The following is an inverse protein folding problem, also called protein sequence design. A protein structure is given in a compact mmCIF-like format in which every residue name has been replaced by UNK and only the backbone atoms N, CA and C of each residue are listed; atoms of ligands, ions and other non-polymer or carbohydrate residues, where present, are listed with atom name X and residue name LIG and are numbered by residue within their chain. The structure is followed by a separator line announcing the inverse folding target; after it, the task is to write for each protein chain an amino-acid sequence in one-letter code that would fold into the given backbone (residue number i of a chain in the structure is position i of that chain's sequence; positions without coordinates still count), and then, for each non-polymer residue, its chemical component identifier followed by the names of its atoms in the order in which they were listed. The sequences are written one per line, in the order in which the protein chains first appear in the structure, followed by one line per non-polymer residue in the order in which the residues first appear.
data_IF_950764138653
#
_entry.id   IF_950764138653
#
_cell.length_a   1.000
_cell.length_b   1.000
_cell.length_c   1.000
_cell.angle_alpha   90.00
_cell.angle_beta   90.00
_cell.angle_gamma   90.00
#
_symmetry.space_group_name_H-M   'P 1'
#
loop_
_entity.id
_entity.type
_entity.pdbx_description
1 polymer ?
#
# COMPACT_ATOMS: atom_id res chain seq x y z
N UNK A 1 27.80 -6.58 -79.02
CA UNK A 1 28.96 -5.98 -78.37
C UNK A 1 28.35 -4.90 -77.57
N UNK A 2 27.08 -4.79 -76.70
CA UNK A 2 25.89 -3.77 -76.26
C UNK A 2 25.28 -3.95 -74.75
N UNK A 3 26.48 -5.11 -74.48
CA UNK A 3 25.88 -5.21 -72.59
C UNK A 3 27.08 -5.05 -71.82
N UNK A 4 27.91 -4.78 -71.78
CA UNK A 4 29.35 -4.66 -71.21
C UNK A 4 28.87 -2.61 -70.45
N UNK A 5 29.28 -1.75 -71.72
CA UNK A 5 29.32 -0.39 -71.51
C UNK A 5 27.94 0.22 -70.45
N UNK A 6 27.02 -0.70 -70.71
CA UNK A 6 25.57 0.06 -69.75
C UNK A 6 25.75 -0.40 -68.21
N UNK A 7 26.46 -1.36 -67.49
CA UNK A 7 26.75 -2.02 -66.76
C UNK A 7 28.32 -1.10 -65.84
N UNK A 8 28.99 -0.71 -66.84
CA UNK A 8 30.00 -0.11 -65.98
C UNK A 8 29.32 1.22 -66.38
N UNK A 9 29.03 1.88 -67.10
CA UNK A 9 28.62 3.42 -66.84
C UNK A 9 27.45 3.31 -65.20
N UNK A 10 26.83 2.61 -65.24
CA UNK A 10 26.24 2.48 -63.81
C UNK A 10 27.23 2.25 -62.43
N UNK A 11 27.83 1.51 -62.72
CA UNK A 11 28.68 1.19 -61.49
C UNK A 11 30.00 2.46 -61.60
N UNK A 12 30.48 3.57 -62.69
CA UNK A 12 31.09 4.70 -61.91
C UNK A 12 29.99 5.30 -61.25
N UNK A 13 28.82 5.53 -61.99
CA UNK A 13 27.85 6.59 -61.21
C UNK A 13 27.38 5.91 -59.85
N UNK A 14 27.91 5.03 -59.31
CA UNK A 14 27.22 4.75 -58.18
C UNK A 14 28.35 4.65 -57.01
N UNK A 15 29.40 4.53 -57.58
CA UNK A 15 30.76 5.10 -56.92
C UNK A 15 30.88 6.17 -56.86
N UNK A 16 30.94 7.12 -57.75
CA UNK A 16 30.70 8.93 -57.27
C UNK A 16 29.64 8.86 -56.69
N UNK A 17 28.50 8.37 -56.57
CA UNK A 17 27.67 8.74 -55.67
C UNK A 17 27.82 8.21 -53.89
N UNK A 18 28.69 7.46 -54.03
CA UNK A 18 29.14 6.97 -52.28
C UNK A 18 30.03 7.57 -52.52
N UNK A 19 31.28 8.02 -53.01
CA UNK A 19 32.30 9.31 -53.30
C UNK A 19 31.54 10.38 -52.32
N UNK A 20 30.58 11.31 -53.08
CA UNK A 20 30.06 12.36 -52.61
C UNK A 20 29.22 12.22 -51.53
N UNK A 21 28.65 10.94 -51.78
CA UNK A 21 28.30 10.92 -50.06
C UNK A 21 28.82 10.99 -48.80
N UNK A 22 30.28 10.18 -49.03
CA UNK A 22 30.85 10.31 -47.99
C UNK A 22 31.67 11.63 -47.76
N UNK A 23 31.97 12.09 -49.20
CA UNK A 23 32.57 13.48 -48.84
C UNK A 23 31.67 14.40 -48.32
N UNK A 24 30.40 14.71 -48.99
CA UNK A 24 29.75 15.34 -48.14
C UNK A 24 29.28 14.79 -46.49
N UNK A 25 29.05 12.91 -45.87
CA UNK A 25 29.23 12.78 -44.62
C UNK A 25 30.52 13.29 -43.92
N UNK A 26 31.42 13.38 -44.25
CA UNK A 26 32.76 14.05 -44.15
C UNK A 26 32.48 15.37 -43.47
N UNK A 27 31.55 16.44 -43.76
CA UNK A 27 31.44 17.19 -44.29
C UNK A 27 29.85 17.53 -42.86
N UNK A 28 29.29 16.28 -42.68
CA UNK A 28 28.26 16.59 -41.58
C UNK A 28 29.37 16.59 -40.13
N UNK A 29 29.12 17.70 -39.22
CA UNK A 29 29.41 17.47 -37.84
C UNK A 29 28.38 16.57 -37.52
N UNK A 30 28.99 15.62 -36.91
CA UNK A 30 27.90 14.42 -35.92
C UNK A 30 27.20 15.46 -34.86
N UNK A 31 25.48 15.08 -35.32
CA UNK A 31 25.22 15.85 -34.35
C UNK A 31 25.18 15.14 -32.91
N UNK A 32 26.25 16.42 -32.00
CA UNK A 32 26.14 16.40 -30.65
C UNK A 32 24.83 16.97 -29.72
N UNK A 33 24.89 16.13 -28.82
CA UNK A 33 23.47 16.71 -28.24
C UNK A 33 24.01 18.36 -27.34
N UNK A 34 25.28 18.06 -27.08
CA UNK A 34 25.72 19.71 -26.25
C UNK A 34 25.94 20.74 -27.24
N UNK A 35 26.29 20.33 -29.33
CA UNK A 35 26.22 21.77 -29.22
C UNK A 35 24.56 21.79 -30.22
N UNK A 36 23.39 21.35 -30.07
CA UNK A 36 22.38 21.37 -30.06
C UNK A 36 22.14 22.12 -28.94
N UNK A 37 22.45 21.95 -27.61
CA UNK A 37 21.83 23.17 -26.35
C UNK A 37 22.62 23.89 -26.73
N UNK A 38 24.09 23.86 -27.00
CA UNK A 38 24.50 25.83 -27.10
C UNK A 38 23.91 26.42 -27.95
N UNK A 39 23.79 25.64 -28.93
CA UNK A 39 23.07 27.13 -30.30
C UNK A 39 22.23 27.21 -30.21
N UNK A 40 21.23 26.55 -29.69
CA UNK A 40 19.19 26.58 -30.10
C UNK A 40 18.70 26.10 -28.91
N UNK A 41 19.47 25.84 -27.66
CA UNK A 41 18.65 26.26 -26.08
C UNK A 41 18.72 27.32 -25.59
N UNK A 42 20.14 27.51 -25.36
CA UNK A 42 20.83 28.57 -25.02
C UNK A 42 21.04 29.91 -25.29
N UNK A 43 20.58 30.39 -26.12
CA UNK A 43 20.42 31.80 -26.72
C UNK A 43 18.52 31.78 -27.48
N UNK A 44 18.25 31.04 -26.99
CA UNK A 44 16.82 31.25 -27.56
C UNK A 44 15.56 31.76 -26.57
N UNK A 45 15.05 33.22 -27.16
CA UNK A 45 14.43 33.92 -25.86
C UNK A 45 12.78 33.30 -25.61
N UNK A 46 12.60 31.98 -25.87
CA UNK A 46 11.37 31.13 -25.95
C UNK A 46 11.51 29.92 -25.25
N UNK A 47 13.25 30.15 -24.60
CA UNK A 47 13.54 28.61 -23.91
C UNK A 47 13.86 29.34 -22.34
N UNK A 48 13.16 29.41 -21.61
CA UNK A 48 13.62 29.68 -20.25
C UNK A 48 14.18 28.43 -19.49
N UNK A 49 15.67 28.36 -19.64
CA UNK A 49 16.30 27.38 -18.71
C UNK A 49 15.80 27.35 -17.48
N UNK A 50 15.02 26.21 -17.18
CA UNK A 50 15.27 25.76 -15.73
C UNK A 50 16.45 25.95 -14.90
N UNK A 51 16.41 27.00 -14.38
CA UNK A 51 17.58 27.11 -13.11
C UNK A 51 17.79 25.96 -12.28
N UNK A 52 18.71 25.01 -13.05
CA UNK A 52 18.84 23.88 -11.83
C UNK A 52 18.94 24.63 -10.75
N UNK A 53 18.32 24.54 -9.66
CA UNK A 53 18.12 24.67 -8.60
C UNK A 53 18.96 23.39 -7.80
N UNK A 54 20.58 23.73 -7.89
CA UNK A 54 21.53 23.04 -7.19
C UNK A 54 21.03 23.85 -5.70
N UNK A 55 19.75 22.62 -5.37
CA UNK A 55 19.32 22.21 -4.20
C UNK A 55 20.54 22.78 -3.02
N UNK A 56 21.34 24.06 -2.68
CA UNK A 56 21.94 23.88 -1.28
C UNK A 56 20.80 23.16 -0.64
N UNK A 57 21.03 21.91 -0.52
CA UNK A 57 20.39 21.14 0.32
C UNK A 57 21.17 21.37 1.46
N UNK A 58 20.95 22.43 2.52
CA UNK A 58 20.92 22.69 3.61
C UNK A 58 19.98 22.06 4.24
N UNK A 59 20.96 20.94 4.88
CA UNK A 59 20.01 19.93 5.79
C UNK A 59 18.91 20.34 6.60
N UNK A 60 17.74 19.92 6.13
CA UNK A 60 16.48 21.02 7.00
C UNK A 60 16.78 19.92 7.97
N UNK A 61 17.26 20.97 9.03
CA UNK A 61 17.04 20.46 10.29
C UNK A 61 16.31 20.56 11.30
N UNK A 62 14.95 20.37 10.53
CA UNK A 62 13.86 19.96 11.44
C UNK A 62 14.01 19.52 12.82
N UNK A 63 14.10 20.51 14.13
CA UNK A 63 14.31 20.09 15.42
C UNK A 63 13.33 19.43 15.45
N UNK A 64 13.84 18.20 15.36
CA UNK A 64 13.43 17.04 15.27
C UNK A 64 14.33 16.35 16.82
N UNK A 65 12.99 16.12 18.09
CA UNK A 65 13.71 16.02 19.37
C UNK A 65 13.69 14.29 19.16
N UNK A 66 15.14 13.52 18.54
CA UNK A 66 15.17 12.25 18.30
C UNK A 66 14.67 11.64 20.01
N UNK A 67 15.37 12.26 20.99
CA UNK A 67 15.40 11.63 22.78
C UNK A 67 14.02 11.65 22.96
N UNK A 68 12.76 11.82 22.44
CA UNK A 68 11.16 11.63 22.33
C UNK A 68 10.98 9.94 21.75
N UNK A 69 12.00 9.19 20.88
CA UNK A 69 11.70 8.21 19.80
C UNK A 69 13.20 7.19 20.60
N UNK A 70 13.98 7.86 21.04
CA UNK A 70 15.45 6.67 21.43
C UNK A 70 14.78 5.14 21.83
N UNK A 71 13.90 5.28 22.86
CA UNK A 71 13.57 3.93 23.25
C UNK A 71 12.72 2.79 22.58
N UNK A 72 11.72 3.94 21.47
CA UNK A 72 11.13 3.08 20.41
C UNK A 72 12.40 2.64 19.60
N UNK A 73 13.28 3.12 19.18
CA UNK A 73 14.32 3.35 17.30
C UNK A 73 15.12 3.07 18.25
N UNK A 74 15.81 1.61 18.85
CA UNK A 74 17.03 1.72 19.52
C UNK A 74 18.28 1.73 18.33
N UNK A 75 17.68 1.87 16.88
CA UNK A 75 18.46 2.16 15.73
C UNK A 75 19.73 3.80 15.95
N UNK A 76 19.18 4.38 16.88
CA UNK A 76 19.45 5.67 17.11
C UNK A 76 20.48 5.57 18.09
N UNK A 77 20.55 4.13 18.87
CA UNK A 77 21.59 4.19 20.01
C UNK A 77 23.11 3.38 18.93
N UNK A 78 22.86 2.80 18.00
CA UNK A 78 23.82 2.26 16.94
C UNK A 78 25.50 3.30 17.25
N UNK A 79 26.53 3.02 16.56
CA UNK A 79 27.42 3.83 16.67
C UNK A 79 27.48 4.56 15.44
N UNK A 80 28.01 5.60 15.36
CA UNK A 80 28.15 6.77 14.07
C UNK A 80 28.56 5.88 12.79
N UNK A 81 27.33 6.04 11.58
CA UNK A 81 27.99 5.23 10.42
C UNK A 81 28.53 5.70 9.70
N UNK A 82 29.37 4.40 9.51
CA UNK A 82 30.55 5.21 8.03
C UNK A 82 29.85 5.81 6.62
N UNK A 83 30.43 6.40 6.16
CA UNK A 83 30.10 6.81 4.77
C UNK A 83 29.82 5.45 3.37
N UNK A 84 28.32 5.77 3.14
CA UNK A 84 28.27 4.81 1.92
C UNK A 84 27.66 3.39 2.65
N UNK A 85 27.71 3.09 4.09
CA UNK A 85 26.90 2.24 4.95
C UNK A 85 25.80 2.16 4.47
N UNK A 86 24.72 0.79 4.33
CA UNK A 86 23.21 1.45 4.32
C UNK A 86 22.75 1.57 5.49
N UNK A 87 23.34 1.53 7.17
CA UNK A 87 22.58 2.07 8.35
C UNK A 87 22.93 3.50 7.99
N UNK A 88 23.59 4.34 7.65
CA UNK A 88 23.75 5.64 7.38
C UNK A 88 21.90 6.67 6.50
N UNK A 89 21.86 5.50 5.43
CA UNK A 89 20.58 5.74 4.79
C UNK A 89 19.44 5.29 5.51
N UNK A 90 19.39 4.33 6.26
CA UNK A 90 18.46 3.56 6.96
C UNK A 90 18.33 5.21 8.25
N UNK A 91 19.42 5.32 8.70
CA UNK A 91 19.30 7.00 9.61
C UNK A 91 18.44 7.25 9.17
N UNK A 92 18.98 8.36 8.34
CA UNK A 92 18.52 9.52 7.55
C UNK A 92 16.92 9.33 7.09
N UNK A 93 16.90 7.83 6.61
CA UNK A 93 15.23 7.67 5.81
C UNK A 93 14.36 7.78 7.22
N UNK A 94 14.79 7.42 8.29
CA UNK A 94 13.93 6.69 9.31
C UNK A 94 13.92 7.89 10.15
N UNK A 95 14.50 9.22 10.14
CA UNK A 95 14.47 10.42 10.97
C UNK A 95 13.45 11.27 9.83
N UNK A 96 13.51 11.20 8.71
CA UNK A 96 12.79 11.98 7.50
C UNK A 96 11.06 11.32 7.80
N UNK A 97 10.85 10.26 7.79
CA UNK A 97 9.61 9.28 8.09
C UNK A 97 9.24 9.78 9.26
N UNK A 98 9.79 10.17 10.58
CA UNK A 98 9.68 10.75 11.83
C UNK A 98 9.14 12.13 12.14
N UNK A 99 9.89 12.91 11.41
CA UNK A 99 9.37 14.30 11.05
C UNK A 99 8.02 14.26 10.39
N UNK A 100 8.36 13.09 9.60
CA UNK A 100 6.56 13.36 8.29
C UNK A 100 5.64 12.74 9.54
N UNK A 101 5.92 12.25 10.77
CA UNK A 101 5.24 11.66 11.62
C UNK A 101 4.54 10.16 11.18
N UNK A 102 5.29 9.97 10.17
CA UNK A 102 4.96 8.26 9.91
C UNK A 102 6.03 7.19 10.57
N UNK A 103 4.87 7.01 11.71
CA UNK A 103 6.48 6.56 12.85
C UNK A 103 5.84 4.63 12.61
N UNK A 104 4.92 4.41 12.07
CA UNK A 104 5.05 3.04 11.74
C UNK A 104 5.62 2.33 10.69
N UNK A 105 5.92 3.52 9.95
CA UNK A 105 6.46 2.67 8.75
C UNK A 105 8.12 3.28 9.04
N UNK A 106 8.72 3.90 9.55
CA UNK A 106 9.66 3.99 10.40
C UNK A 106 10.44 2.77 11.11
N UNK A 107 9.05 2.61 12.05
CA UNK A 107 9.29 1.08 12.70
C UNK A 107 10.15 -0.45 11.50
N UNK A 108 9.10 -0.13 10.66
CA UNK A 108 9.53 -1.27 9.58
C UNK A 108 10.85 -0.91 8.78
N UNK A 109 11.16 -0.18 8.57
CA UNK A 109 12.71 0.28 8.30
C UNK A 109 13.51 -0.01 9.15
N UNK A 110 13.34 0.28 10.78
CA UNK A 110 14.45 -0.13 11.55
C UNK A 110 14.36 -1.63 11.76
N UNK A 111 13.16 -2.67 11.73
CA UNK A 111 13.18 -4.14 11.79
C UNK A 111 13.90 -4.11 10.45
N UNK A 112 13.66 -4.02 9.13
CA UNK A 112 14.24 -3.84 8.26
C UNK A 112 15.82 -4.13 8.17
N UNK A 113 16.48 -2.74 8.65
CA UNK A 113 17.47 -2.92 9.22
C UNK A 113 18.03 -3.51 10.16
N UNK A 114 17.50 -4.17 11.03
CA UNK A 114 18.23 -4.62 12.34
C UNK A 114 17.87 -6.24 11.89
N UNK A 115 17.11 -6.91 10.99
CA UNK A 115 17.25 -7.67 10.02
C UNK A 115 18.29 -8.14 9.42
N UNK A 116 18.61 -7.59 8.38
CA UNK A 116 19.67 -6.71 7.44
C UNK A 116 21.00 -7.17 8.22
N UNK A 117 21.15 -6.18 9.13
CA UNK A 117 22.12 -6.18 10.19
C UNK A 117 22.93 -7.80 10.76
N UNK A 118 21.36 -8.33 11.40
CA UNK A 118 21.57 -9.92 12.04
C UNK A 118 22.11 -11.08 10.62
N UNK A 119 22.47 -10.59 9.71
CA UNK A 119 22.39 -11.22 8.70
C UNK A 119 23.98 -11.39 8.24
N UNK A 120 24.64 -9.93 7.96
CA UNK A 120 25.55 -9.82 7.62
C UNK A 120 26.41 -8.68 8.35
N UNK A 121 25.91 -7.65 9.41
CA UNK A 121 26.01 -6.59 10.07
C UNK A 121 25.97 -5.66 9.32
N UNK A 122 26.88 -4.15 9.36
CA UNK A 122 26.40 -2.87 8.49
C UNK A 122 27.43 -3.08 7.70
N UNK A 123 26.38 -3.59 6.32
CA UNK A 123 27.18 -3.47 4.81
C UNK A 123 27.37 -2.46 4.10
N UNK A 124 28.11 -2.37 3.15
CA UNK A 124 28.65 -0.77 2.24
C UNK A 124 27.05 -1.06 1.15
N UNK A 125 26.71 0.01 0.95
CA UNK A 125 25.76 -0.24 -0.80
C UNK A 125 26.61 -1.30 -1.83
N UNK A 126 28.00 -0.67 -1.77
CA UNK A 126 29.16 -1.25 -3.10
C UNK A 126 28.73 -2.79 -2.66
N UNK A 127 28.61 -3.24 -1.36
CA UNK A 127 29.07 -4.99 -1.27
C UNK A 127 27.55 -5.94 -1.69
N UNK A 128 26.53 -4.90 -1.78
CA UNK A 128 25.71 -5.67 -2.07
C UNK A 128 24.98 -5.88 -3.22
N UNK A 129 25.01 -7.04 -3.90
CA UNK A 129 24.61 -7.44 -5.23
C UNK A 129 23.62 -8.59 -5.32
N UNK A 130 23.38 -9.15 -6.52
CA UNK A 130 22.23 -10.14 -6.54
C UNK A 130 22.71 -11.54 -5.76
N UNK A 131 23.19 -11.35 -5.81
CA UNK A 131 24.23 -12.95 -5.19
C UNK A 131 23.44 -12.46 -3.13
N UNK A 132 24.10 -11.21 -2.85
CA UNK A 132 23.78 -11.15 -1.69
C UNK A 132 22.41 -10.97 -1.26
N UNK A 133 21.66 -10.24 -2.06
CA UNK A 133 20.02 -10.20 -2.05
C UNK A 133 19.28 -11.54 -1.94
N UNK A 134 20.20 -12.50 -2.91
CA UNK A 134 19.62 -14.14 -2.90
C UNK A 134 19.80 -14.43 -1.30
N UNK A 135 21.40 -14.50 -1.12
CA UNK A 135 21.48 -15.26 0.02
C UNK A 135 20.73 -14.55 1.37
N UNK A 136 20.56 -13.50 1.36
CA UNK A 136 19.59 -12.68 2.60
C UNK A 136 18.19 -13.44 2.05
N UNK A 137 17.44 -13.83 1.42
CA UNK A 137 16.46 -14.22 0.99
C UNK A 137 16.37 -15.62 1.41
N UNK A 138 17.14 -16.28 1.32
CA UNK A 138 17.72 -17.76 1.68
C UNK A 138 17.71 -17.90 3.00
N UNK A 139 18.53 -17.02 3.82
CA UNK A 139 18.86 -16.79 4.54
C UNK A 139 18.19 -16.46 5.55
N UNK A 140 16.51 -15.38 5.42
CA UNK A 140 15.68 -15.34 6.21
C UNK A 140 14.72 -16.47 6.01
N UNK A 141 14.32 -17.42 5.21
CA UNK A 141 13.75 -18.29 4.65
C UNK A 141 13.65 -19.63 5.40
N UNK A 142 15.44 -19.85 5.82
CA UNK A 142 15.86 -20.74 6.91
C UNK A 142 15.23 -20.27 8.28
N UNK A 143 15.59 -19.15 8.52
CA UNK A 143 15.40 -18.72 9.52
C UNK A 143 13.23 -18.11 9.63
N UNK A 144 12.67 -19.25 9.34
CA UNK A 144 11.29 -19.59 9.03
C UNK A 144 10.23 -17.94 8.61
N UNK A 145 10.77 -16.73 7.84
CA UNK A 145 10.48 -15.55 7.82
C UNK A 145 9.46 -15.99 7.01
N UNK A 146 8.10 -15.61 6.53
CA UNK A 146 6.90 -15.71 5.72
C UNK A 146 7.82 -15.13 4.39
N UNK A 147 7.55 -15.48 3.01
CA UNK A 147 7.83 -15.00 1.98
C UNK A 147 7.48 -13.39 1.83
N UNK A 148 5.83 -13.36 2.39
CA UNK A 148 5.90 -11.74 2.59
C UNK A 148 6.68 -10.97 3.00
N UNK A 149 7.29 -11.51 4.45
CA UNK A 149 8.17 -10.42 5.45
C UNK A 149 9.06 -10.49 4.34
N UNK A 150 9.81 -11.18 3.83
CA UNK A 150 11.12 -11.45 2.58
C UNK A 150 10.69 -10.22 2.02
N UNK A 151 9.96 -10.53 1.28
CA UNK A 151 8.92 -9.32 0.19
C UNK A 151 9.40 -8.50 0.62
N UNK A 152 8.75 -7.54 2.11
CA UNK A 152 8.83 -6.60 2.68
C UNK A 152 9.88 -5.84 3.13
N UNK A 153 10.79 -6.99 3.46
CA UNK A 153 11.83 -6.11 3.87
C UNK A 153 13.39 -5.97 2.66
N UNK A 154 12.78 -6.93 1.95
CA UNK A 154 13.83 -6.86 0.19
C UNK A 154 13.36 -5.42 -0.50
N UNK A 155 11.96 -4.80 -0.48
CA UNK A 155 11.46 -3.75 -0.81
C UNK A 155 12.04 -2.37 -0.28
N UNK A 156 11.88 -2.57 1.06
CA UNK A 156 12.65 -1.24 1.49
C UNK A 156 14.04 -1.36 1.98
N UNK A 157 14.82 -2.41 1.53
CA UNK A 157 16.40 -2.29 0.83
C UNK A 157 16.21 -1.63 -0.26
N UNK A 158 15.01 -2.03 -1.30
CA UNK A 158 15.33 -1.29 -2.79
C UNK A 158 14.50 0.24 -2.87
N UNK A 159 13.74 0.71 -1.28
CA UNK A 159 14.02 1.86 -0.99
C UNK A 159 15.12 2.74 -0.85
N UNK A 160 16.28 1.92 0.34
CA UNK A 160 17.03 2.75 0.25
C UNK A 160 18.18 3.04 -0.37
N UNK A 161 18.35 1.80 -1.42
CA UNK A 161 19.01 2.10 -2.93
C UNK A 161 18.23 3.14 -3.46
N UNK A 162 16.94 3.02 -4.10
CA UNK A 162 16.76 4.62 -4.50
C UNK A 162 17.23 6.06 -3.65
N UNK A 163 16.63 6.02 -2.20
CA UNK A 163 17.35 7.13 -1.86
C UNK A 163 18.63 7.61 -1.75
N UNK A 164 19.81 6.30 -1.42
CA UNK A 164 20.82 6.38 -1.70
C UNK A 164 21.38 7.72 -2.89
N UNK A 165 20.66 6.56 -4.06
CA UNK A 165 20.82 7.29 -5.77
C UNK A 165 20.66 8.95 -5.77
N UNK A 166 19.49 9.17 -4.96
CA UNK A 166 18.76 10.47 -4.89
C UNK A 166 19.79 11.41 -3.95
N UNK A 167 20.60 10.94 -2.61
CA UNK A 167 21.74 11.75 -2.38
C UNK A 167 23.11 11.66 -2.88
N UNK A 168 22.70 11.25 -3.94
CA UNK A 168 24.70 11.04 -4.76
C UNK A 168 25.29 10.35 -3.85
N UNK A 169 24.96 9.16 -2.64
CA UNK A 169 25.73 8.26 -2.50
C UNK A 169 26.36 7.22 -2.97
N UNK A 170 25.38 6.28 -4.27
CA UNK A 170 25.73 5.68 -5.04
C UNK A 170 25.31 6.08 -6.54
N UNK A 171 26.14 5.34 -7.27
CA UNK A 171 25.61 5.53 -8.84
C UNK A 171 24.92 4.31 -9.09
N UNK A 172 23.64 4.66 -9.56
CA UNK A 172 22.82 3.61 -10.19
C UNK A 172 23.36 2.53 -11.53
N UNK A 173 24.33 2.94 -12.23
CA UNK A 173 24.48 1.83 -13.08
C UNK A 173 25.54 0.91 -12.51
N UNK A 174 26.05 1.36 -11.51
CA UNK A 174 27.10 0.96 -11.01
C UNK A 174 26.52 -0.62 -10.26
N UNK A 175 25.86 -0.13 -9.13
CA UNK A 175 25.38 -0.24 -7.90
C UNK A 175 23.61 -0.36 -7.56
N UNK A 176 23.04 -0.60 -8.65
CA UNK A 176 21.69 -1.10 -8.13
C UNK A 176 21.30 -2.29 -9.23
N UNK A 177 20.44 -3.19 -8.04
CA UNK A 177 20.45 -4.40 -8.02
C UNK A 177 19.25 -5.23 -8.21
N UNK A 178 18.05 -3.89 -8.39
CA UNK A 178 16.70 -4.56 -8.38
C UNK A 178 15.84 -4.14 -9.68
N UNK A 179 15.13 -5.06 -10.03
CA UNK A 179 14.48 -5.49 -11.47
C UNK A 179 14.22 -6.74 -12.40
N UNK A 180 13.66 -6.14 -13.08
CA UNK A 180 13.03 -7.74 -13.84
C UNK A 180 14.26 -8.20 -14.33
N UNK A 181 15.35 -7.94 -14.58
CA UNK A 181 16.86 -8.90 -15.29
C UNK A 181 17.59 -8.74 -14.07
N UNK A 182 17.86 -8.23 -12.84
CA UNK A 182 18.39 -8.24 -11.49
C UNK A 182 17.10 -9.03 -10.48
N UNK A 183 17.87 -8.84 -9.38
CA UNK A 183 16.58 -9.13 -8.17
C UNK A 183 15.07 -8.31 -8.16
N UNK A 184 14.34 -9.60 -7.61
CA UNK A 184 12.53 -9.16 -7.85
C UNK A 184 12.17 -9.69 -6.27
N UNK A 185 12.05 -8.38 -5.40
CA UNK A 185 11.79 -9.21 -4.33
C UNK A 185 10.23 -9.97 -4.34
N UNK A 186 10.36 -11.22 -3.65
CA UNK A 186 9.29 -12.27 -3.79
C UNK A 186 7.75 -11.64 -3.30
N UNK A 187 6.82 -11.93 -4.15
CA UNK A 187 5.63 -11.86 -3.81
C UNK A 187 4.86 -13.16 -3.07
N UNK A 188 3.69 -13.03 -2.32
CA UNK A 188 3.28 -14.13 -2.07
C UNK A 188 1.77 -14.09 -2.32
N UNK A 189 0.93 -15.13 -2.57
CA UNK A 189 -0.83 -15.13 -2.27
C UNK A 189 -1.45 -14.80 -1.21
N UNK A 190 -2.18 -13.86 -1.60
CA UNK A 190 -2.96 -13.77 -0.60
C UNK A 190 -4.05 -15.03 0.16
N UNK A 191 -3.80 -15.27 1.07
CA UNK A 191 -4.64 -16.77 1.80
C UNK A 191 -5.87 -16.09 2.55
N UNK A 192 -7.15 -16.82 2.13
CA UNK A 192 -8.34 -16.15 2.52
C UNK A 192 -8.70 -16.62 4.07
N UNK A 193 -8.59 -15.14 4.50
CA UNK A 193 -9.33 -14.87 5.67
C UNK A 193 -10.15 -14.84 6.22
N UNK A 194 -11.24 -14.77 5.86
CA UNK A 194 -12.74 -14.50 5.59
C UNK A 194 -13.79 -15.07 6.37
N UNK A 195 -13.96 -14.88 7.39
CA UNK A 195 -15.60 -15.87 8.36
C UNK A 195 -16.12 -15.95 7.67
N UNK A 196 -17.37 -17.34 7.95
CA UNK A 196 -18.04 -17.70 6.99
C UNK A 196 -19.42 -16.78 8.08
N UNK A 197 -20.77 -16.61 7.32
CA UNK A 197 -21.93 -15.87 7.63
C UNK A 197 -21.99 -16.40 9.64
N UNK A 198 -21.97 -17.63 9.14
CA UNK A 198 -22.75 -18.99 10.29
C UNK A 198 -21.11 -18.40 11.60
N UNK A 199 -20.00 -18.26 11.09
CA UNK A 199 -18.89 -17.70 12.39
C UNK A 199 -19.21 -16.08 12.36
N UNK A 200 -19.42 -15.73 12.08
CA UNK A 200 -19.77 -14.27 12.45
C UNK A 200 -21.34 -14.34 13.49
N UNK A 201 -22.29 -14.74 13.11
CA UNK A 201 -23.21 -15.24 13.68
C UNK A 201 -23.13 -15.64 15.40
N UNK A 202 -22.28 -16.67 15.31
CA UNK A 202 -21.41 -17.00 16.66
C UNK A 202 -20.79 -16.29 17.48
N UNK A 203 -20.16 -15.15 16.58
CA UNK A 203 -19.61 -14.11 17.24
C UNK A 203 -20.63 -12.75 17.80
N UNK A 204 -21.86 -12.68 17.22
CA UNK A 204 -22.72 -11.39 17.24
C UNK A 204 -23.41 -12.45 18.73
N UNK A 205 -23.66 -13.47 18.36
CA UNK A 205 -24.57 -13.66 19.76
C UNK A 205 -23.90 -14.28 21.06
N UNK A 206 -22.36 -13.97 20.69
CA UNK A 206 -21.82 -14.68 22.16
C UNK A 206 -21.98 -13.45 23.23
N UNK A 207 -22.48 -13.81 24.28
CA UNK A 207 -22.60 -13.03 25.40
C UNK A 207 -21.22 -13.02 26.46
N UNK A 208 -20.57 -12.11 25.94
CA UNK A 208 -19.11 -11.36 27.10
C UNK A 208 -19.71 -11.81 28.55
N UNK A 209 -18.57 -12.39 29.50
CA UNK A 209 -18.91 -12.72 30.20
C UNK A 209 -17.77 -11.06 31.45
N UNK A 210 -17.25 -10.42 30.70
CA UNK A 210 -16.25 -9.06 31.08
C UNK A 210 -16.42 -8.29 30.06
N UNK A 211 -16.15 -6.94 31.00
CA UNK A 211 -16.35 -5.88 30.07
C UNK A 211 -15.04 -5.48 29.17
N UNK A 212 -14.02 -6.58 29.19
CA UNK A 212 -12.78 -6.28 28.06
C UNK A 212 -13.23 -7.27 27.04
N UNK A 213 -14.19 -8.29 27.13
CA UNK A 213 -14.19 -9.25 26.07
C UNK A 213 -15.91 -8.66 25.23
N UNK A 214 -16.56 -7.83 26.19
CA UNK A 214 -17.86 -7.08 25.46
C UNK A 214 -16.81 -5.83 24.48
N UNK A 215 -15.70 -5.47 25.01
CA UNK A 215 -15.15 -4.35 24.40
C UNK A 215 -14.57 -4.73 23.02
N UNK A 216 -14.13 -6.14 23.12
CA UNK A 216 -13.36 -6.91 21.76
C UNK A 216 -14.44 -7.47 21.48
N UNK A 217 -15.48 -7.77 21.55
CA UNK A 217 -16.69 -8.21 20.52
C UNK A 217 -17.21 -7.34 19.91
N UNK A 218 -17.76 -5.84 20.84
CA UNK A 218 -18.21 -4.86 20.07
C UNK A 218 -17.62 -4.24 19.26
N UNK A 219 -15.85 -3.84 18.92
CA UNK A 219 -15.46 -3.13 18.26
C UNK A 219 -14.90 -4.09 17.26
N UNK A 220 -15.00 -5.25 17.42
CA UNK A 220 -14.64 -6.21 16.13
C UNK A 220 -16.48 -6.43 15.47
N UNK A 221 -17.38 -6.24 15.71
CA UNK A 221 -18.71 -5.62 15.29
C UNK A 221 -18.49 -4.53 14.71
N UNK A 222 -18.36 -3.70 15.29
CA UNK A 222 -18.19 -2.27 14.49
C UNK A 222 -17.01 -2.21 13.64
N UNK A 223 -16.17 -2.86 13.36
CA UNK A 223 -15.35 -3.08 12.64
C UNK A 223 -15.72 -3.99 10.88
N UNK A 224 -16.41 -4.63 11.88
CA UNK A 224 -17.49 -5.60 10.79
C UNK A 224 -18.53 -4.61 9.54
N UNK A 225 -19.24 -4.19 10.48
CA UNK A 225 -20.69 -3.59 10.33
C UNK A 225 -19.46 -1.86 9.50
N UNK A 226 -19.19 -1.46 9.83
CA UNK A 226 -18.58 -0.12 9.50
C UNK A 226 -18.16 -0.17 8.47
N UNK A 227 -18.37 -0.87 7.26
CA UNK A 227 -17.34 -1.28 6.19
C UNK A 227 -16.11 -1.92 6.11
N UNK A 228 -15.67 -2.61 7.25
CA UNK A 228 -14.46 -3.28 7.51
C UNK A 228 -13.50 -1.60 7.72
N UNK A 229 -14.20 -1.06 8.61
CA UNK A 229 -13.04 0.32 9.08
C UNK A 229 -12.19 0.15 10.14
N UNK A 230 -10.44 -0.36 10.05
CA UNK A 230 -9.87 -0.44 10.37
C UNK A 230 -9.93 0.37 12.00
N UNK A 231 -9.04 -0.42 13.17
CA UNK A 231 -9.54 0.46 14.94
C UNK A 231 -8.80 1.53 14.59
N UNK A 232 -7.75 1.83 13.99
CA UNK A 232 -6.59 2.95 13.78
C UNK A 232 -7.94 4.35 13.38
N UNK A 233 -8.39 3.75 12.48
CA UNK A 233 -9.43 4.72 11.70
C UNK A 233 -10.81 5.18 13.02
N UNK A 234 -11.19 4.24 13.70
CA UNK A 234 -12.15 4.11 14.77
C UNK A 234 -11.14 4.88 16.05
N UNK A 235 -10.24 4.61 15.78
CA UNK A 235 -9.86 5.76 17.13
C UNK A 235 -9.50 7.02 16.48
N UNK A 236 -9.77 7.45 15.48
CA UNK A 236 -9.77 9.01 15.60
C UNK A 236 -11.09 9.38 14.45
N UNK A 237 -12.33 8.49 15.06
CA UNK A 237 -13.36 9.13 14.86
C UNK A 237 -13.97 10.02 15.79
N UNK A 238 -14.75 11.25 15.34
CA UNK A 238 -15.02 12.87 16.10
C UNK A 238 -16.72 12.55 15.93
N UNK A 239 -17.34 13.50 16.69
CA UNK A 239 -18.55 13.60 16.91
C UNK A 239 -18.61 14.46 15.32
N UNK A 240 -18.07 15.71 15.15
CA UNK A 240 -18.29 15.62 13.64
C UNK A 240 -18.07 14.82 12.61
N UNK A 241 -17.91 13.52 12.69
CA UNK A 241 -17.59 12.51 11.51
C UNK A 241 -18.96 11.66 11.65
N UNK A 242 -20.17 12.41 12.19
CA UNK A 242 -21.89 12.10 12.43
C UNK A 242 -22.39 13.18 11.70
N UNK A 243 -22.95 12.79 10.31
CA UNK A 243 -24.01 13.32 9.68
C UNK A 243 -25.57 12.79 9.58
N UNK A 244 -26.46 12.94 10.45
CA UNK A 244 -27.56 12.16 10.89
C UNK A 244 -27.10 10.64 11.11
N UNK A 245 -27.62 9.93 9.85
CA UNK A 245 -27.40 8.66 10.13
C UNK A 245 -26.20 7.57 9.19
N UNK A 246 -24.92 8.62 9.69
CA UNK A 246 -23.90 7.97 8.27
C UNK A 246 -23.18 8.77 8.95
N UNK A 247 -22.19 8.00 9.31
CA UNK A 247 -20.36 8.10 9.74
C UNK A 247 -19.80 8.84 8.49
N UNK A 248 -19.43 9.44 7.89
CA UNK A 248 -18.05 10.32 7.45
C UNK A 248 -16.46 10.41 7.45
N UNK A 249 -15.69 9.85 6.94
CA UNK A 249 -14.11 9.72 7.50
C UNK A 249 -12.77 9.52 6.34
N UNK A 250 -11.96 9.77 6.37
CA UNK A 250 -11.03 9.67 5.88
C UNK A 250 -9.96 9.02 5.96
N UNK A 251 -9.94 7.59 5.47
CA UNK A 251 -9.02 6.87 5.74
C UNK A 251 -7.45 7.06 6.24
N UNK A 252 -6.79 6.84 7.34
CA UNK A 252 -5.44 7.45 7.59
C UNK A 252 -4.66 6.43 7.24
N UNK A 253 -4.53 5.59 6.69
CA UNK A 253 -3.03 4.76 5.86
C UNK A 253 -3.30 5.31 4.35
N UNK A 254 -4.33 5.78 3.42
CA UNK A 254 -4.30 6.69 2.24
C UNK A 254 -3.66 7.72 2.04
N UNK A 255 -3.95 8.94 3.16
CA UNK A 255 -3.98 10.23 3.29
C UNK A 255 -2.88 10.54 2.66
N UNK A 256 -1.62 9.99 2.96
CA UNK A 256 -0.55 10.14 1.75
C UNK A 256 0.08 9.56 1.05
N UNK A 257 -1.09 8.64 0.05
CA UNK A 257 -0.91 7.84 -0.88
C UNK A 257 -1.56 8.57 -2.03
N UNK A 258 -2.66 9.59 -1.74
CA UNK A 258 -3.42 10.43 -2.37
C UNK A 258 -3.62 11.93 -2.20
N UNK A 259 -2.27 12.53 -3.02
CA UNK A 259 -1.77 13.74 -2.41
C UNK A 259 -2.76 14.34 -3.21
N UNK A 260 -3.61 14.48 -4.44
CA UNK A 260 -4.88 14.73 -4.95
C UNK A 260 -6.61 14.97 -4.33
N UNK A 261 -6.61 14.29 -3.96
CA UNK A 261 -8.04 14.43 -3.20
C UNK A 261 -8.40 12.58 -2.36
N UNK A 262 -8.28 12.77 -1.32
CA UNK A 262 -8.69 11.30 -0.13
C UNK A 262 -10.14 11.03 -0.35
N UNK A 263 -11.06 10.05 -1.27
CA UNK A 263 -12.07 9.80 -1.36
C UNK A 263 -12.59 9.81 0.19
N UNK A 264 -13.55 10.02 0.82
CA UNK A 264 -14.00 10.19 2.10
C UNK A 264 -15.03 8.58 2.23
N UNK A 265 -15.05 7.78 3.34
CA UNK A 265 -15.89 6.53 3.44
C UNK A 265 -17.37 6.92 4.16
N UNK A 266 -18.06 7.09 3.19
CA UNK A 266 -19.53 7.09 4.15
C UNK A 266 -20.25 5.69 4.90
N UNK A 267 -20.41 5.48 5.76
CA UNK A 267 -20.67 4.43 6.50
C UNK A 267 -22.44 4.34 6.55
N UNK A 268 -23.65 3.93 6.54
CA UNK A 268 -24.88 4.00 7.46
C UNK A 268 -24.36 3.44 8.71
N UNK A 269 -25.21 3.79 9.91
CA UNK A 269 -25.10 3.55 11.34
C UNK A 269 -26.18 2.72 11.57
N UNK A 270 -26.00 1.11 11.71
CA UNK A 270 -27.10 0.36 11.97
C UNK A 270 -27.54 0.56 13.47
N UNK A 271 -28.97 -0.13 13.88
CA UNK A 271 -28.91 -0.15 15.47
C UNK A 271 -27.85 -0.95 16.22
N UNK A 272 -27.14 -1.87 15.59
CA UNK A 272 -26.47 -1.98 16.29
C UNK A 272 -24.92 -1.49 16.45
N UNK A 273 -24.60 -0.82 15.50
CA UNK A 273 -23.47 0.60 15.48
C UNK A 273 -23.59 1.19 16.60
N UNK A 274 -25.02 1.75 16.60
CA UNK A 274 -25.59 2.88 17.72
C UNK A 274 -25.35 2.44 18.68
N UNK A 275 -25.88 1.39 19.27
CA UNK A 275 -25.90 0.70 20.79
C UNK A 275 -24.10 0.75 20.95
N UNK A 276 -23.77 0.13 20.25
CA UNK A 276 -21.61 0.32 20.66
C UNK A 276 -21.28 1.21 20.64
N UNK A 277 -22.04 2.53 19.67
CA UNK A 277 -21.71 4.69 20.19
C UNK A 277 -22.01 4.45 21.58
N UNK A 278 -23.07 4.46 21.79
CA UNK A 278 -24.27 4.76 22.93
C UNK A 278 -23.50 3.93 24.25
N UNK A 279 -22.39 2.84 23.95
CA UNK A 279 -22.43 2.24 24.83
C UNK A 279 -20.71 2.58 25.78
N UNK A 280 -19.86 2.97 24.26
CA UNK A 280 -18.28 2.98 24.55
C UNK A 280 -18.08 4.44 24.47
N UNK A 281 -19.36 5.62 23.82
CA UNK A 281 -19.11 6.78 23.49
C UNK A 281 -18.51 7.53 25.14
N UNK A 282 -17.99 8.85 24.70
CA UNK A 282 -17.71 9.64 25.47
C UNK A 282 -18.89 10.48 26.08
N UNK A 283 -19.42 11.09 27.24
CA UNK A 283 -20.37 11.79 27.36
C UNK A 283 -20.31 13.38 26.97
N UNK A 284 -19.12 14.05 26.64
CA UNK A 284 -19.13 15.13 25.50
C UNK A 284 -18.65 14.80 24.28
N UNK A 285 -19.99 15.27 23.52
CA UNK A 285 -20.85 15.08 22.57
C UNK A 285 -20.06 16.36 21.38
N UNK A 286 -19.07 17.17 21.72
CA UNK A 286 -18.58 18.28 21.12
C UNK A 286 -17.88 17.57 19.80
N UNK A 287 -18.61 18.86 18.86
CA UNK A 287 -17.83 18.04 17.59
C UNK A 287 -16.19 17.42 17.21
N UNK A 288 -15.51 18.02 17.91
CA UNK A 288 -14.17 18.33 17.88
C UNK A 288 -13.78 16.78 18.71
N UNK A 289 -14.37 16.44 19.32
CA UNK A 289 -14.04 15.33 20.12
C UNK A 289 -14.38 14.09 19.62
N UNK A 290 -13.33 13.21 20.39
CA UNK A 290 -13.24 11.58 20.00
C UNK A 290 -14.76 11.31 20.22
N UNK A 291 -15.31 9.88 19.42
CA UNK A 291 -16.28 9.25 19.70
C UNK A 291 -16.20 8.28 20.74
N UNK A 292 -15.20 7.53 20.52
CA UNK A 292 -14.51 6.48 21.70
C UNK A 292 -13.24 6.99 22.10
N UNK A 293 -13.36 6.93 23.78
CA UNK A 293 -11.85 7.32 24.34
C UNK A 293 -10.66 6.42 24.36
N UNK A 294 -10.26 6.42 22.91
CA UNK A 294 -9.39 5.68 22.67
C UNK A 294 -7.73 6.86 22.59
N UNK A 295 -7.85 7.75 22.33
CA UNK A 295 -7.36 9.16 22.37
C UNK A 295 -7.73 10.03 22.87
N UNK A 296 -6.56 11.04 22.89
CA UNK A 296 -7.02 12.45 24.18
C UNK A 296 -6.61 13.34 23.16
N UNK A 297 -6.97 14.47 23.68
CA UNK A 297 -7.07 15.90 23.07
C UNK A 297 -5.01 15.89 23.41
N UNK A 298 -4.10 16.69 22.76
CA UNK A 298 -2.60 17.30 22.90
C UNK A 298 -1.52 16.05 23.06
N UNK A 299 -1.73 14.91 23.00
CA UNK A 299 -0.59 14.09 23.04
C UNK A 299 0.10 13.87 21.51
N UNK A 300 1.62 13.59 22.29
CA UNK A 300 2.11 13.52 20.92
C UNK A 300 1.89 12.44 19.69
N UNK A 301 2.71 12.51 18.14
CA UNK A 301 2.12 11.62 17.26
C UNK A 301 2.44 10.03 18.10
N UNK A 302 3.62 9.87 18.37
CA UNK A 302 4.23 8.68 18.82
C UNK A 302 3.20 8.17 20.22
N UNK A 303 2.82 9.15 20.87
CA UNK A 303 1.84 8.39 21.78
C UNK A 303 0.64 7.85 21.87
N UNK A 304 -0.18 8.17 20.80
CA UNK A 304 -0.96 8.20 19.55
C UNK A 304 -1.22 6.66 18.83
N UNK A 305 0.07 6.56 18.36
CA UNK A 305 0.32 5.10 17.92
C UNK A 305 0.46 4.40 18.94
N UNK A 306 1.23 4.42 19.61
CA UNK A 306 1.23 3.43 21.08
C UNK A 306 0.01 3.06 21.72
N UNK A 307 -1.02 4.25 22.09
CA UNK A 307 -2.08 3.83 22.03
C UNK A 307 -3.34 3.19 21.37
N UNK A 308 -2.85 3.37 20.12
CA UNK A 308 -3.62 2.51 19.15
C UNK A 308 -3.42 1.27 18.87
N UNK A 309 -1.88 1.04 19.34
CA UNK A 309 -1.74 -0.18 19.23
C UNK A 309 -1.72 -1.17 20.33
N UNK A 310 -1.76 -0.80 21.70
CA UNK A 310 -2.09 -1.11 22.78
C UNK A 310 -3.81 -1.50 22.92
N UNK A 311 -4.38 -0.91 21.91
CA UNK A 311 -5.80 -1.27 22.34
C UNK A 311 -6.26 -2.40 21.05
N UNK A 312 -5.60 -2.49 19.60
CA UNK A 312 -4.96 -2.97 18.79
C UNK A 312 -4.89 -4.52 19.57
N UNK A 313 -3.83 -4.96 20.28
CA UNK A 313 -3.55 -5.91 20.85
C UNK A 313 -4.65 -6.16 22.13
N UNK A 314 -5.16 -5.25 22.91
CA UNK A 314 -6.16 -5.60 23.72
C UNK A 314 -7.09 -6.05 23.21
N UNK A 315 -7.61 -5.68 21.76
CA UNK A 315 -9.03 -6.15 21.25
C UNK A 315 -8.63 -7.90 20.64
N UNK A 316 -7.37 -7.95 20.15
CA UNK A 316 -6.99 -9.15 19.32
C UNK A 316 -6.66 -10.58 20.12
N UNK A 317 -6.13 -10.19 21.65
CA UNK A 317 -5.97 -10.89 22.80
C UNK A 317 -7.12 -11.16 23.07
N UNK A 318 -8.03 -10.39 23.38
CA UNK A 318 -9.86 -11.00 23.98
C UNK A 318 -10.44 -11.72 22.80
N UNK A 319 -10.30 -11.12 21.42
CA UNK A 319 -10.58 -11.97 20.98
C UNK A 319 -10.20 -13.38 20.11
N UNK A 320 -8.66 -13.72 20.85
CA UNK A 320 -8.06 -14.70 20.29
C UNK A 320 -9.06 -15.38 21.70
N UNK A 321 -9.61 -15.09 23.30
CA UNK A 321 -10.23 -16.17 23.86
C UNK A 321 -11.43 -16.00 23.35
N UNK A 322 -12.34 -15.35 22.85
CA UNK A 322 -13.72 -14.99 22.80
C UNK A 322 -13.62 -16.53 21.07
N UNK A 323 -12.63 -16.13 20.72
CA UNK A 323 -12.33 -17.72 19.43
C UNK A 323 -12.62 -18.91 19.76
N UNK A 324 -11.41 -19.24 20.96
CA UNK A 324 -11.50 -20.37 21.78
C UNK A 324 -12.75 -20.98 22.23
N UNK A 325 -13.48 -20.19 23.38
CA UNK A 325 -14.27 -20.93 23.44
C UNK A 325 -15.91 -20.97 22.51
N UNK A 326 -16.05 -20.17 21.40
CA UNK A 326 -16.64 -20.34 20.31
C UNK A 326 -16.50 -21.54 19.00
N UNK A 327 -14.98 -22.07 19.47
CA UNK A 327 -15.03 -23.23 18.90
C UNK A 327 -14.28 -22.77 17.29
N UNK A 328 -13.98 -21.24 16.90
CA UNK A 328 -13.86 -21.22 15.65
C UNK A 328 -12.33 -21.36 15.60
N UNK A 329 -11.97 -22.37 14.41
CA UNK A 329 -10.90 -22.54 13.83
C UNK A 329 -10.03 -21.17 13.20
N UNK A 330 -10.87 -20.21 12.57
CA UNK A 330 -10.13 -19.17 11.38
C UNK A 330 -9.78 -18.11 12.91
N UNK A 331 -8.49 -17.36 12.46
CA UNK A 331 -8.20 -16.33 13.36
C UNK A 331 -9.38 -15.24 13.44
N UNK A 332 -9.61 -14.70 14.38
CA UNK A 332 -11.13 -13.63 14.89
C UNK A 332 -10.77 -11.83 14.75
N UNK A 333 -9.41 -11.87 14.43
CA UNK A 333 -8.79 -10.82 14.50
C UNK A 333 -9.29 -9.52 13.84
N UNK A 334 -9.20 -8.14 14.63
CA UNK A 334 -9.35 -7.07 13.78
C UNK A 334 -9.22 -6.85 12.20
N UNK A 335 -8.19 -7.42 11.60
CA UNK A 335 -8.19 -7.56 10.02
C UNK A 335 -8.70 -8.40 9.45
N UNK A 336 -9.24 -9.61 10.08
CA UNK A 336 -10.14 -10.37 10.04
C UNK A 336 -11.60 -9.76 9.42
N UNK A 337 -11.93 -8.65 10.47
CA UNK A 337 -13.52 -8.17 10.23
C UNK A 337 -13.87 -7.70 9.48
N UNK A 338 -12.42 -6.95 9.14
CA UNK A 338 -12.53 -5.87 7.36
C UNK A 338 -12.76 -7.10 6.04
N UNK A 339 -11.83 -8.39 6.41
CA UNK A 339 -11.73 -9.52 5.28
C UNK A 339 -13.16 -9.93 5.29
N UNK A 340 -13.36 -10.24 6.13
CA UNK A 340 -14.89 -10.87 6.30
C UNK A 340 -15.77 -9.99 5.53
N UNK A 341 -16.25 -8.76 6.24
CA UNK A 341 -16.97 -8.03 5.30
C UNK A 341 -16.99 -7.49 3.99
N UNK A 342 -15.63 -7.61 3.50
CA UNK A 342 -15.37 -7.92 2.31
C UNK A 342 -16.00 -8.97 1.25
N UNK A 343 -15.43 -9.99 1.71
CA UNK A 343 -15.81 -11.31 1.22
C UNK A 343 -17.35 -11.54 1.34
N UNK A 344 -17.88 -11.10 2.58
CA UNK A 344 -19.26 -11.56 2.82
C UNK A 344 -20.14 -10.33 1.72
N UNK A 345 -19.59 -9.15 1.65
CA UNK A 345 -20.40 -7.89 0.62
C UNK A 345 -20.27 -8.90 -0.94
N UNK A 346 -18.99 -9.08 -1.32
CA UNK A 346 -18.75 -9.81 -2.41
C UNK A 346 -19.82 -11.20 -2.54
N UNK A 347 -20.18 -11.87 -1.65
CA UNK A 347 -20.84 -13.14 -1.68
C UNK A 347 -22.28 -12.76 -1.55
N UNK A 348 -23.00 -11.91 -1.85
CA UNK A 348 -23.82 -11.12 -1.56
C UNK A 348 -24.21 -10.61 -2.60
N UNK A 349 -23.11 -10.85 -4.16
CA UNK A 349 -23.49 -10.13 -5.63
C UNK A 349 -23.61 -8.84 -5.27
N UNK A 350 -22.82 -8.33 -4.43
CA UNK A 350 -22.41 -6.05 -4.94
C UNK A 350 -21.31 -6.80 -5.29
N UNK A 351 -21.10 -5.16 -6.12
CA UNK A 351 -20.79 -4.84 -7.25
C UNK A 351 -19.08 -4.85 -6.80
N UNK A 352 -17.99 -4.63 -7.45
CA UNK A 352 -16.81 -4.71 -7.07
C UNK A 352 -16.10 -3.67 -6.59
N UNK A 353 -16.97 -2.28 -7.17
CA UNK A 353 -16.72 -0.65 -7.53
C UNK A 353 -17.32 -0.56 -6.69
N UNK A 354 -18.96 -0.44 -5.83
CA UNK A 354 -19.16 -0.76 -4.22
C UNK A 354 -18.08 -1.10 -3.21
N UNK A 355 -17.63 -2.22 -3.28
CA UNK A 355 -16.80 -2.81 -2.09
C UNK A 355 -15.13 -1.88 -2.49
N UNK A 356 -14.73 -1.44 -3.13
CA UNK A 356 -13.62 -0.43 -3.42
C UNK A 356 -14.15 0.93 -3.12
N UNK A 357 -15.19 1.27 -3.16
CA UNK A 357 -15.48 2.74 -2.58
C UNK A 357 -15.82 2.75 -0.82
N UNK A 358 -16.46 1.55 -0.41
CA UNK A 358 -16.99 1.25 0.84
C UNK A 358 -15.27 0.77 1.70
N UNK A 359 -14.48 0.52 1.01
CA UNK A 359 -13.19 0.60 1.53
C UNK A 359 -12.26 1.56 1.69
N UNK A 360 -12.09 2.15 0.61
CA UNK A 360 -11.62 3.14 -0.02
C UNK A 360 -10.50 2.93 -0.33
N UNK A 361 -10.17 2.05 -1.45
CA UNK A 361 -9.23 1.47 -2.23
C UNK A 361 -9.02 2.21 -3.64
N UNK A 362 -7.56 3.06 -3.92
CA UNK A 362 -7.46 3.22 -4.76
C UNK A 362 -7.10 2.53 -6.33
N UNK A 363 -7.18 1.54 -6.00
CA UNK A 363 -6.83 0.57 -6.89
C UNK A 363 -7.87 -0.23 -6.93
N UNK A 364 -8.43 -0.91 -8.01
CA UNK A 364 -9.32 -1.67 -8.40
C UNK A 364 -8.67 -3.32 -8.29
N UNK A 365 -6.89 -3.40 -8.56
CA UNK A 365 -6.17 -4.61 -8.51
C UNK A 365 -5.84 -4.82 -6.82
N UNK A 366 -6.31 -3.90 -5.89
CA UNK A 366 -6.37 -4.36 -4.34
C UNK A 366 -7.25 -4.87 -3.99
N UNK A 367 -8.63 -4.60 -4.46
CA UNK A 367 -9.92 -5.36 -4.16
C UNK A 367 -9.90 -6.83 -5.07
N UNK A 368 -9.63 -6.53 -5.80
CA UNK A 368 -8.82 -8.12 -6.81
C UNK A 368 -8.46 -9.26 -6.43
N UNK A 369 -7.53 -8.22 -5.11
CA UNK A 369 -7.15 -9.94 -3.71
C UNK A 369 -8.34 -10.41 -3.20
N UNK A 370 -9.04 -9.68 -2.97
CA UNK A 370 -10.27 -10.22 -1.94
C UNK A 370 -11.49 -10.84 -2.70
N UNK A 371 -11.11 -10.67 -3.99
CA UNK A 371 -12.49 -11.62 -4.82
C UNK A 371 -12.13 -12.83 -4.82
N UNK A 372 -12.62 -13.18 -4.21
CA UNK A 372 -13.36 -14.85 -3.73
C UNK A 372 -14.23 -15.28 -5.30
N UNK A 373 -14.61 -16.07 -5.23
CA UNK A 373 -15.46 -16.54 -6.42
C UNK A 373 -16.85 -16.44 -5.85
N UNK A 374 -18.25 -16.22 -6.50
CA UNK A 374 -19.34 -15.96 -6.25
C UNK A 374 -19.93 -17.12 -5.39
N UNK A 375 -20.86 -17.38 -5.20
CA UNK A 375 -21.19 -18.10 -4.76
C UNK A 375 -22.27 -19.01 -5.61
N UNK A 376 -22.96 -20.29 -5.59
CA UNK A 376 -23.50 -20.76 -6.66
C UNK A 376 -24.71 -20.24 -6.53
N UNK A 377 -25.12 -20.10 -5.46
CA UNK A 377 -26.61 -19.55 -5.16
C UNK A 377 -26.72 -17.87 -6.07
N UNK A 378 -25.55 -17.25 -5.89
CA UNK A 378 -25.51 -15.87 -6.73
C UNK A 378 -25.15 -16.30 -8.32
N UNK A 379 -24.56 -17.22 -8.74
CA UNK A 379 -24.32 -18.25 -9.94
C UNK A 379 -26.04 -18.34 -10.91
N UNK A 380 -26.37 -19.28 -9.88
CA UNK A 380 -27.67 -19.84 -10.05
C UNK A 380 -28.73 -18.44 -10.23
N UNK A 381 -29.00 -17.63 -9.36
CA UNK A 381 -29.88 -16.38 -9.87
C UNK A 381 -29.19 -15.61 -11.23
N UNK A 382 -28.42 -15.44 -11.44
CA UNK A 382 -27.60 -14.30 -12.40
C UNK A 382 -27.95 -15.54 -13.39
N UNK A 383 -27.66 -16.99 -13.69
CA UNK A 383 -27.85 -17.48 -15.04
C UNK A 383 -29.74 -17.54 -15.22
N UNK A 384 -30.87 -17.38 -14.03
CA UNK A 384 -31.53 -17.60 -14.14
C UNK A 384 -32.50 -16.04 -14.55
N UNK A 385 -31.69 -14.67 -14.14
CA UNK A 385 -31.36 -13.87 -15.42
C UNK A 385 -31.64 -13.71 -16.74
N UNK A 386 -30.97 -14.55 -17.09
CA UNK A 386 -30.34 -14.58 -18.67
C UNK A 386 -31.69 -15.16 -19.39
N UNK A 387 -32.41 -16.11 -18.28
CA UNK A 387 -33.68 -16.75 -19.08
C UNK A 387 -34.78 -16.16 -18.51
N UNK A 388 -35.23 -15.20 -17.98
CA UNK A 388 -36.26 -14.43 -17.83
C UNK A 388 -37.38 -13.73 -18.68
N UNK A 389 -36.80 -13.90 -19.85
CA UNK A 389 -37.49 -13.95 -20.90
C UNK A 389 -38.31 -14.98 -21.01
N UNK A 390 -38.22 -16.30 -20.77
CA UNK A 390 -39.49 -17.41 -20.71
C UNK A 390 -39.97 -17.29 -19.55
N UNK A 391 -40.34 -16.23 -18.31
CA UNK A 391 -41.37 -16.09 -17.54
C UNK A 391 -42.48 -15.31 -18.32
N UNK A 392 -41.76 -14.46 -19.04
CA UNK A 392 -42.81 -13.12 -20.11
C UNK A 392 -43.90 -13.96 -21.30
N UNK A 393 -42.98 -15.02 -21.74
CA UNK A 393 -43.74 -15.79 -22.37
C UNK A 393 -44.61 -16.44 -22.09
N UNK A 394 -44.39 -17.38 -20.70
CA UNK A 394 -45.42 -17.79 -20.04
C UNK A 394 -46.61 -17.30 -19.35
N UNK A 395 -46.68 -15.83 -19.08
CA UNK A 395 -47.72 -14.88 -18.99
C UNK A 395 -48.85 -14.85 -20.35
N UNK A 396 -48.34 -15.04 -21.33
CA UNK A 396 -49.23 -14.49 -22.38
C UNK A 396 -49.80 -15.83 -23.06
N UNK A 397 -50.00 -16.59 -22.44
CA UNK A 397 -50.76 -17.93 -22.99
C UNK A 397 -51.91 -18.76 -22.21
N UNK A 398 -51.97 -18.11 -21.57
CA UNK A 398 -53.79 -18.09 -21.51
C UNK A 398 -54.89 -17.35 -21.14
N UNK A 399 -55.40 -17.00 -22.47
CA UNK A 399 -56.92 -16.40 -22.60
C UNK A 399 -57.22 -17.26 -23.52
N UNK A 400 -58.69 -18.18 -23.45
CA UNK A 400 -59.53 -18.50 -24.19
C UNK A 400 -59.30 -19.34 -25.64
N UNK A 401 -59.51 -20.72 -25.21
CA UNK A 401 -60.17 -21.53 -25.78
C UNK A 401 -61.16 -22.39 -24.77
N UNK A 402 -62.08 -22.51 -26.03
CA UNK A 402 -63.71 -23.15 -24.81
C UNK A 402 -64.67 -21.98 -24.43
N UNK A 403 -65.76 -22.52 -25.12
CA UNK A 403 -66.65 -22.81 -26.29
C UNK A 403 -68.24 -22.38 -26.14
#
# INVERSE_FOLDING_TARGET
MLIKDSLIFRWTNLKVLERNAKDKARLLQPFTYEEFEKDFILNNPFFHQRKSIKANLVPVTYEFNIAEYENRFPIFKLPAPEYGTILATFLYYIKKLLSEHRIRTAANYQTTYTTISRFRGSVRFTEIDVAFLKQLEAWMMDQEYSKTTVGIYTRCLHTMFNEAIFQGIINRDKCYFFGRRKYQPPTSRNIKKALTLEDVGKIYYYEPGYLEERKAKDFWLFSYLANGINPTDIAHLKYKNIDGEYITFERAKTENSTRSAPKPITVYITEDMQQIIDFWSTNDKRPGNYIFPILQHDITPLRQVELIELFVQALNDWMRKIRKKLGIEKAITTYVARHTFSTIMKRSGVSTEFIQESLGHTSIKTTENYLDSFEKTVKKEYSQKMVAFKKDAAGNGQVHEQS
#
